data_IF_552131691472
#
_entry.id   IF_552131691472
#
_cell.length_a   1.000
_cell.length_b   1.000
_cell.length_c   1.000
_cell.angle_alpha   90.00
_cell.angle_beta   90.00
_cell.angle_gamma   90.00
#
_symmetry.space_group_name_H-M   'P 1'
#
loop_
_entity.id
_entity.type
_entity.pdbx_description
1 polymer ?
#
# COMPACT_ATOMS: atom_id res chain seq x y z
N UNK A 1 -46.48 20.01 49.42
CA UNK A 1 -46.65 18.81 48.19
C UNK A 1 -45.02 19.02 48.04
N UNK A 2 -44.29 17.81 48.36
CA UNK A 2 -42.84 17.43 47.82
C UNK A 2 -42.90 16.98 46.66
N UNK A 3 -42.26 17.70 45.79
CA UNK A 3 -41.94 16.91 44.39
C UNK A 3 -40.64 17.47 43.37
N UNK A 4 -39.62 17.34 42.66
CA UNK A 4 -38.81 15.98 43.05
C UNK A 4 -37.68 16.65 42.42
N UNK A 5 -36.53 15.44 43.10
CA UNK A 5 -35.29 15.55 41.95
C UNK A 5 -35.31 15.28 41.09
N UNK A 6 -34.39 16.13 39.96
CA UNK A 6 -34.00 15.79 38.60
C UNK A 6 -32.38 15.71 38.65
N UNK A 7 -31.59 14.66 39.13
CA UNK A 7 -30.10 14.78 38.63
C UNK A 7 -29.85 14.94 37.24
N UNK A 8 -28.44 15.49 36.55
CA UNK A 8 -27.98 15.81 35.56
C UNK A 8 -26.73 15.99 35.48
N UNK A 9 -25.82 15.24 35.97
CA UNK A 9 -24.47 15.43 36.02
C UNK A 9 -24.37 15.47 34.24
N UNK A 10 -24.30 16.74 33.55
CA UNK A 10 -23.67 17.29 32.06
C UNK A 10 -22.50 17.69 32.57
N UNK A 11 -21.20 16.39 32.04
CA UNK A 11 -20.63 16.48 31.90
C UNK A 11 -20.14 17.12 30.01
N UNK A 12 -19.98 18.37 30.38
CA UNK A 12 -19.96 18.61 29.08
C UNK A 12 -18.26 18.54 28.54
N UNK A 13 -18.15 16.79 27.71
CA UNK A 13 -17.55 16.45 26.80
C UNK A 13 -17.39 17.58 26.06
N UNK A 14 -16.27 18.78 25.89
CA UNK A 14 -15.98 19.69 24.40
C UNK A 14 -15.41 18.55 23.76
N UNK A 15 -16.25 18.01 23.34
CA UNK A 15 -16.05 17.02 21.52
C UNK A 15 -16.08 18.03 20.65
N UNK A 16 -14.73 18.55 20.52
CA UNK A 16 -14.39 19.29 19.10
C UNK A 16 -14.83 18.60 17.76
N UNK A 17 -15.49 18.98 16.98
CA UNK A 17 -15.87 18.13 15.67
C UNK A 17 -14.54 17.63 15.14
N UNK A 18 -14.21 17.16 14.40
CA UNK A 18 -12.92 16.10 13.55
C UNK A 18 -12.54 17.90 12.64
N UNK A 19 -13.27 17.94 11.91
CA UNK A 19 -12.76 19.70 11.18
C UNK A 19 -11.98 20.53 11.74
N UNK A 20 -13.04 20.89 12.89
CA UNK A 20 -12.24 21.62 14.26
C UNK A 20 -10.64 21.22 14.93
N UNK A 21 -10.69 20.02 14.74
CA UNK A 21 -9.22 18.91 15.22
C UNK A 21 -8.07 19.59 14.55
N UNK A 22 -8.26 19.26 12.46
CA UNK A 22 -7.51 19.48 11.94
C UNK A 22 -7.48 20.79 11.11
N UNK A 23 -8.48 21.76 11.55
CA UNK A 23 -8.50 22.93 10.84
C UNK A 23 -8.91 23.18 9.20
N UNK A 24 -9.63 22.02 9.01
CA UNK A 24 -9.89 21.65 7.79
C UNK A 24 -11.40 22.32 7.63
N UNK A 25 -11.38 23.44 6.76
CA UNK A 25 -12.65 24.27 6.63
C UNK A 25 -13.39 23.46 5.28
N UNK A 26 -14.80 23.14 5.48
CA UNK A 26 -15.56 22.70 4.30
C UNK A 26 -15.56 22.87 3.29
N UNK A 27 -14.41 24.00 2.60
CA UNK A 27 -14.28 24.55 1.12
C UNK A 27 -13.38 23.69 0.71
N UNK A 28 -12.25 23.24 1.35
CA UNK A 28 -11.12 22.17 1.49
C UNK A 28 -11.31 20.78 1.31
N UNK A 29 -12.20 20.69 1.90
CA UNK A 29 -12.92 19.09 1.96
C UNK A 29 -13.33 18.99 0.47
N UNK A 30 -14.00 20.19 -0.04
CA UNK A 30 -15.03 19.87 -1.14
C UNK A 30 -13.75 20.15 -2.44
N UNK A 31 -12.82 20.94 -2.32
CA UNK A 31 -11.79 20.86 -3.41
C UNK A 31 -11.07 19.25 -3.64
N UNK A 32 -10.63 18.65 -2.16
CA UNK A 32 -10.14 17.48 -2.55
C UNK A 32 -11.33 16.13 -2.75
N UNK A 33 -12.09 16.11 -2.47
CA UNK A 33 -13.55 15.51 -2.89
C UNK A 33 -13.66 15.83 -4.73
N UNK A 34 -13.64 17.04 -5.02
CA UNK A 34 -13.47 17.10 -6.51
C UNK A 34 -12.48 16.79 -7.13
N UNK A 35 -11.37 17.13 -6.57
CA UNK A 35 -9.71 16.15 -7.67
C UNK A 35 -9.62 14.56 -6.88
N UNK A 36 -10.15 14.62 -6.22
CA UNK A 36 -10.73 12.18 -6.04
C UNK A 36 -11.27 12.31 -7.13
N UNK A 37 -12.60 12.70 -7.30
CA UNK A 37 -13.92 12.18 -8.16
C UNK A 37 -12.98 12.66 -9.83
N UNK A 38 -12.45 13.17 -9.88
CA UNK A 38 -11.89 13.48 -11.47
C UNK A 38 -10.64 12.51 -11.49
N UNK A 39 -9.68 12.36 -10.34
CA UNK A 39 -8.65 11.60 -10.18
C UNK A 39 -8.78 9.92 -10.15
N UNK A 40 -10.01 9.61 -9.47
CA UNK A 40 -10.29 8.46 -9.52
C UNK A 40 -10.84 7.98 -10.72
N UNK A 41 -11.25 8.17 -11.64
CA UNK A 41 -11.26 7.57 -13.00
C UNK A 41 -9.98 6.88 -13.93
N UNK A 42 -8.86 8.00 -13.71
CA UNK A 42 -7.68 7.43 -13.78
C UNK A 42 -6.92 6.34 -12.99
N UNK A 43 -7.37 6.25 -11.84
CA UNK A 43 -6.80 5.12 -10.88
C UNK A 43 -7.28 3.68 -11.21
N UNK A 44 -8.99 4.11 -11.21
CA UNK A 44 -10.21 3.16 -11.12
C UNK A 44 -11.01 2.51 -12.00
N UNK A 45 -10.17 2.98 -13.24
CA UNK A 45 -11.46 3.18 -14.25
C UNK A 45 -10.69 1.90 -14.99
N UNK A 46 -11.60 1.29 -15.61
CA UNK A 46 -10.91 0.27 -16.54
C UNK A 46 -10.62 1.00 -17.78
N UNK A 47 -10.50 2.08 -18.04
CA UNK A 47 -9.53 2.65 -18.85
C UNK A 47 -7.52 3.00 -17.53
N UNK A 48 -7.05 1.90 -17.60
CA UNK A 48 -5.57 1.50 -17.00
C UNK A 48 -5.43 2.28 -18.56
N UNK A 49 -5.07 3.81 -18.30
CA UNK A 49 -4.17 3.86 -19.67
C UNK A 49 -3.01 3.45 -19.83
N UNK A 50 -3.09 2.91 -21.36
CA UNK A 50 -1.80 2.38 -21.39
C UNK A 50 -0.74 3.33 -21.88
N UNK A 51 -0.20 3.84 -20.27
CA UNK A 51 1.06 4.69 -20.39
C UNK A 51 1.66 4.63 -18.92
N UNK A 52 1.75 3.28 -18.61
CA UNK A 52 2.89 2.41 -18.47
C UNK A 52 3.28 1.48 -19.89
N UNK A 53 3.60 1.89 -20.92
CA UNK A 53 4.54 0.79 -21.17
C UNK A 53 5.29 -0.23 -20.90
N UNK A 54 4.91 -0.96 -19.49
CA UNK A 54 5.90 -1.45 -18.62
C UNK A 54 6.07 -2.88 -19.52
N UNK A 55 7.15 -2.91 -19.80
CA UNK A 55 7.40 -3.73 -21.29
C UNK A 55 6.68 -4.99 -20.84
N UNK A 56 6.18 -5.73 -22.00
CA UNK A 56 5.46 -6.64 -21.57
C UNK A 56 6.23 -7.76 -20.87
N UNK A 57 6.28 -7.85 -19.89
CA UNK A 57 7.04 -8.72 -19.39
C UNK A 57 7.06 -10.37 -19.79
N UNK A 58 7.75 -10.88 -20.55
CA UNK A 58 7.33 -12.32 -20.59
C UNK A 58 8.07 -12.85 -19.89
N UNK A 59 6.59 -13.22 -19.03
CA UNK A 59 7.05 -13.84 -17.94
C UNK A 59 7.31 -15.37 -17.93
N UNK A 60 7.34 -15.57 -19.53
CA UNK A 60 8.01 -17.49 -20.15
C UNK A 60 9.35 -17.10 -20.01
N UNK A 61 9.72 -15.63 -20.57
CA UNK A 61 11.34 -15.79 -20.73
C UNK A 61 12.28 -15.98 -19.21
N UNK A 62 11.16 -15.10 -18.83
CA UNK A 62 11.90 -14.91 -17.19
C UNK A 62 11.57 -16.37 -16.39
N UNK A 63 11.03 -16.89 -16.65
CA UNK A 63 10.71 -18.39 -15.64
C UNK A 63 11.57 -19.65 -16.46
N UNK A 64 11.84 -19.20 -17.86
CA UNK A 64 12.78 -19.79 -18.45
C UNK A 64 14.07 -19.59 -17.59
N UNK A 65 14.74 -18.33 -17.79
CA UNK A 65 16.25 -17.66 -17.33
C UNK A 65 16.38 -17.96 -15.96
N UNK A 66 15.07 -17.93 -14.84
CA UNK A 66 15.08 -18.51 -13.59
C UNK A 66 15.60 -19.96 -13.31
N UNK A 67 14.92 -20.72 -14.25
CA UNK A 67 14.93 -22.09 -14.51
C UNK A 67 16.46 -22.80 -14.70
N UNK A 68 17.19 -21.56 -15.93
CA UNK A 68 18.43 -22.02 -16.25
C UNK A 68 19.80 -21.41 -15.30
N UNK A 69 19.10 -20.98 -14.55
CA UNK A 69 20.09 -19.66 -13.72
C UNK A 69 19.64 -21.07 -12.32
N UNK A 70 19.26 -21.19 -11.79
CA UNK A 70 18.70 -22.21 -10.99
C UNK A 70 19.55 -23.51 -10.99
N UNK A 71 19.75 -24.38 -12.16
CA UNK A 71 20.34 -25.61 -12.46
C UNK A 71 21.85 -24.87 -12.65
N UNK A 72 22.34 -24.48 -13.37
CA UNK A 72 23.69 -23.97 -12.94
C UNK A 72 24.16 -23.00 -11.59
N UNK A 73 23.63 -22.55 -10.41
CA UNK A 73 23.81 -22.64 -9.30
C UNK A 73 23.81 -23.73 -8.63
N UNK A 74 22.90 -24.45 -8.76
CA UNK A 74 22.86 -26.34 -8.25
C UNK A 74 24.09 -26.76 -8.71
N UNK A 75 24.61 -27.02 -9.85
CA UNK A 75 25.74 -27.78 -10.57
C UNK A 75 26.79 -27.00 -10.08
N UNK A 76 27.04 -25.72 -9.85
CA UNK A 76 28.63 -24.85 -9.86
C UNK A 76 28.61 -24.86 -8.04
N UNK A 77 27.12 -24.71 -7.47
CA UNK A 77 27.39 -25.16 -5.72
C UNK A 77 28.38 -26.44 -5.29
N UNK A 78 27.35 -27.69 -6.06
CA UNK A 78 27.96 -29.41 -6.22
C UNK A 78 28.84 -29.30 -6.40
N UNK A 79 29.53 -28.66 -7.88
CA UNK A 79 31.19 -29.09 -8.13
C UNK A 79 32.27 -28.60 -7.05
N UNK A 80 31.73 -27.13 -6.97
CA UNK A 80 32.37 -26.13 -5.87
C UNK A 80 32.86 -26.97 -4.13
N UNK A 81 31.45 -27.70 -3.76
CA UNK A 81 31.40 -28.58 -2.79
C UNK A 81 32.04 -29.74 -3.02
N UNK A 82 32.42 -30.49 -4.13
CA UNK A 82 33.04 -31.68 -4.26
C UNK A 82 34.83 -31.56 -4.61
N UNK A 83 35.01 -30.38 -5.06
CA UNK A 83 36.13 -29.84 -5.56
C UNK A 83 37.28 -29.17 -4.09
N UNK A 84 36.18 -28.91 -2.97
CA UNK A 84 36.86 -28.50 -1.58
C UNK A 84 37.02 -27.00 -1.68
N UNK A 85 36.37 -26.34 -2.43
CA UNK A 85 36.52 -25.13 -2.74
C UNK A 85 35.63 -24.22 -2.03
N UNK A 86 34.65 -24.25 -1.64
CA UNK A 86 33.62 -23.81 -0.74
C UNK A 86 34.60 -23.23 0.03
N UNK A 87 35.61 -22.13 0.26
CA UNK A 87 35.73 -21.39 0.94
C UNK A 87 34.53 -19.64 1.26
N UNK A 88 33.30 -20.73 1.68
CA UNK A 88 33.01 -19.14 2.11
C UNK A 88 32.94 -18.41 3.73
N UNK A 89 33.66 -17.42 3.73
CA UNK A 89 34.31 -17.30 5.01
C UNK A 89 33.87 -15.69 5.12
N UNK A 90 32.31 -15.79 6.07
CA UNK A 90 31.35 -14.87 6.48
C UNK A 90 30.77 -14.18 5.41
#
# INVERSE_FOLDING_TARGET
MLSAVRCGTGVNTHRKSRLQQFDVHANQIKQWKDQLLEGATGVFGDEAKAESAAPTVDVKTLHAKIGELTLENDFLSSALGKAGLLSGKK
#
